data_IF_078769011534
#
_entry.id   IF_078769011534
#
_cell.length_a   1.000
_cell.length_b   1.000
_cell.length_c   1.000
_cell.angle_alpha   90.00
_cell.angle_beta   90.00
_cell.angle_gamma   90.00
#
_symmetry.space_group_name_H-M   'P 1'
#
loop_
_entity.id
_entity.type
_entity.pdbx_description
1 polymer ?
#
# COMPACT_ATOMS: atom_id res chain seq x y z
N UNK A 1 13.94 14.99 -16.59
CA UNK A 1 12.84 13.85 -16.87
C UNK A 1 11.97 13.64 -17.85
N UNK A 2 12.09 13.37 -19.36
CA UNK A 2 11.04 13.24 -20.47
C UNK A 2 10.80 11.92 -20.29
N UNK A 3 9.64 11.33 -20.38
CA UNK A 3 9.27 9.83 -20.10
C UNK A 3 9.57 9.79 -22.01
N UNK A 4 9.65 8.88 -22.84
CA UNK A 4 9.21 8.65 -24.04
C UNK A 4 7.78 8.32 -23.97
N UNK A 5 6.97 9.33 -25.09
CA UNK A 5 5.34 8.53 -25.31
C UNK A 5 4.82 7.05 -24.75
N UNK A 6 5.94 6.24 -25.48
CA UNK A 6 6.34 4.93 -25.16
C UNK A 6 6.14 4.22 -23.74
N UNK A 7 6.83 4.78 -22.97
CA UNK A 7 7.27 4.45 -21.64
C UNK A 7 6.14 5.37 -20.88
N UNK A 8 5.59 6.10 -21.32
CA UNK A 8 4.18 6.64 -20.88
C UNK A 8 3.16 5.75 -21.13
N UNK A 9 2.91 5.53 -22.24
CA UNK A 9 1.93 4.01 -22.15
C UNK A 9 1.76 3.12 -21.45
N UNK A 10 2.78 2.51 -21.22
CA UNK A 10 3.32 1.66 -20.66
C UNK A 10 3.07 1.82 -18.71
N UNK A 11 3.40 2.98 -18.44
CA UNK A 11 3.01 3.35 -17.39
C UNK A 11 1.69 3.04 -16.99
N UNK A 12 0.63 3.73 -18.16
CA UNK A 12 -0.93 3.36 -17.70
C UNK A 12 -1.32 2.02 -17.73
N UNK A 13 -0.19 0.98 -17.75
CA UNK A 13 -0.94 -0.34 -17.63
C UNK A 13 -0.47 -0.93 -15.99
N UNK A 14 0.25 0.00 -15.26
CA UNK A 14 0.40 -0.07 -13.96
C UNK A 14 1.71 -1.52 -13.92
N UNK A 15 2.08 -1.81 -14.90
CA UNK A 15 3.43 -3.06 -14.89
C UNK A 15 4.27 -2.72 -15.70
N UNK A 16 4.93 -1.35 -15.58
CA UNK A 16 6.13 -0.73 -16.32
C UNK A 16 7.47 -1.67 -16.42
N UNK A 17 7.14 -2.18 -14.79
CA UNK A 17 8.45 -2.93 -14.46
C UNK A 17 8.68 -4.15 -14.53
N UNK A 18 7.85 -4.88 -15.67
CA UNK A 18 7.83 -6.00 -16.39
C UNK A 18 8.38 -6.14 -17.59
N UNK A 19 8.13 -4.43 -18.75
CA UNK A 19 8.55 -4.18 -19.68
C UNK A 19 9.99 -3.61 -19.63
N UNK A 20 10.90 -3.88 -18.14
CA UNK A 20 12.15 -2.85 -17.77
C UNK A 20 12.39 -1.59 -17.98
N UNK A 21 10.72 -0.50 -17.98
CA UNK A 21 10.60 0.40 -18.36
C UNK A 21 10.53 0.94 -16.89
N UNK A 22 11.34 1.96 -16.34
CA UNK A 22 10.95 2.91 -15.21
C UNK A 22 9.48 3.63 -14.86
N UNK A 23 9.20 3.27 -13.38
CA UNK A 23 8.14 4.56 -13.47
C UNK A 23 8.19 5.85 -13.33
N UNK A 24 7.15 6.58 -14.40
CA UNK A 24 6.93 7.73 -13.89
C UNK A 24 7.57 8.42 -12.85
N UNK A 25 6.80 8.39 -11.61
CA UNK A 25 6.73 8.75 -10.49
C UNK A 25 7.32 7.22 -9.27
N UNK A 26 8.01 7.43 -8.70
CA UNK A 26 8.56 6.70 -7.35
C UNK A 26 8.06 6.18 -6.50
N UNK A 27 6.28 6.65 -6.52
CA UNK A 27 5.47 6.01 -5.67
C UNK A 27 4.99 4.99 -6.20
N UNK A 28 4.97 5.06 -7.44
CA UNK A 28 4.02 4.17 -8.54
C UNK A 28 4.68 2.11 -8.60
N UNK A 29 5.80 1.86 -7.82
CA UNK A 29 6.45 1.04 -7.65
C UNK A 29 5.16 -0.09 -6.88
N UNK A 30 4.65 0.73 -5.89
CA UNK A 30 3.79 -0.24 -4.96
C UNK A 30 2.65 -0.48 -5.74
N UNK A 31 1.70 0.06 -6.62
CA UNK A 31 1.20 -0.54 -7.34
C UNK A 31 1.41 -1.86 -8.11
N UNK A 32 2.55 -1.65 -8.57
CA UNK A 32 2.77 -3.26 -9.05
C UNK A 32 2.84 -4.30 -8.28
N UNK A 33 3.04 -3.96 -7.39
CA UNK A 33 3.35 -5.10 -5.69
C UNK A 33 1.55 -5.27 -5.64
N UNK A 34 0.55 -4.21 -5.43
CA UNK A 34 -0.83 -4.43 -5.21
C UNK A 34 -1.13 -4.98 -6.38
N UNK A 35 -1.24 -5.26 -7.86
CA UNK A 35 -1.95 -6.13 -8.70
C UNK A 35 -1.28 -7.42 -8.34
N UNK A 36 -0.10 -7.67 -7.86
CA UNK A 36 0.43 -8.93 -8.02
C UNK A 36 -0.70 -9.68 -6.49
N UNK A 37 -0.67 -8.95 -5.76
CA UNK A 37 -1.66 -9.14 -4.75
C UNK A 37 -2.66 -9.65 -5.26
N UNK A 38 -3.72 -8.85 -6.44
CA UNK A 38 -4.91 -8.91 -6.35
C UNK A 38 -5.15 -10.12 -7.32
N UNK A 39 -3.91 -10.48 -8.17
CA UNK A 39 -3.85 -11.90 -9.35
C UNK A 39 -4.24 -12.65 -8.12
N UNK A 40 -3.20 -12.92 -7.34
CA UNK A 40 -3.40 -14.16 -6.02
C UNK A 40 -5.07 -13.83 -5.57
N UNK A 41 -5.73 -12.78 -5.07
CA UNK A 41 -6.96 -12.73 -4.65
C UNK A 41 -8.00 -13.86 -5.44
N UNK A 42 -7.48 -12.71 -6.65
CA UNK A 42 -7.85 -13.44 -7.83
C UNK A 42 -8.64 -14.85 -8.19
N UNK A 43 -7.04 -15.88 -8.24
CA UNK A 43 -6.68 -17.07 -8.14
C UNK A 43 -7.58 -17.70 -6.89
N UNK A 44 -7.65 -17.05 -5.71
CA UNK A 44 -8.43 -18.20 -4.32
C UNK A 44 -9.41 -17.68 -4.50
N UNK A 45 -10.57 -16.42 -5.16
CA UNK A 45 -11.64 -16.33 -5.64
C UNK A 45 -11.89 -17.46 -6.37
N UNK A 46 -11.53 -17.64 -7.44
CA UNK A 46 -11.50 -18.47 -9.35
C UNK A 46 -11.55 -20.03 -8.60
N UNK A 47 -10.82 -20.27 -7.39
CA UNK A 47 -10.72 -21.60 -7.52
C UNK A 47 -11.29 -21.78 -5.98
N UNK A 48 -12.09 -21.18 -5.36
CA UNK A 48 -12.90 -21.02 -3.84
C UNK A 48 -11.86 -21.71 -2.78
N UNK A 49 -11.16 -20.72 -2.45
CA UNK A 49 -9.88 -21.10 -1.62
C UNK A 49 -10.24 -20.39 -0.40
N UNK A 50 -11.34 -19.41 -0.54
CA UNK A 50 -11.14 -18.53 0.66
C UNK A 50 -11.87 -19.43 2.22
N UNK A 51 -11.97 -20.95 1.97
CA UNK A 51 -11.98 -21.51 3.49
C UNK A 51 -10.85 -22.37 3.99
N UNK A 52 -9.67 -22.31 2.66
CA UNK A 52 -8.39 -22.28 3.37
C UNK A 52 -7.24 -20.81 3.38
N UNK A 53 -8.27 -20.13 3.25
CA UNK A 53 -7.23 -18.60 3.14
C UNK A 53 -6.39 -18.65 4.43
N UNK A 54 -6.42 -18.64 5.59
CA UNK A 54 -5.73 -19.12 6.85
C UNK A 54 -4.30 -19.33 6.51
N UNK A 55 -4.30 -20.72 6.12
CA UNK A 55 -3.38 -21.56 5.78
C UNK A 55 -2.57 -21.10 4.31
N UNK A 56 -3.71 -20.37 3.37
CA UNK A 56 -2.52 -19.41 1.96
C UNK A 56 -1.92 -18.36 2.83
N UNK A 57 -2.79 -17.97 3.51
CA UNK A 57 -1.53 -16.96 4.73
C UNK A 57 -0.44 -17.37 5.01
N UNK A 58 -0.49 -18.54 5.73
CA UNK A 58 0.71 -19.25 6.26
C UNK A 58 1.38 -19.92 5.54
N UNK A 59 1.19 -20.20 4.23
CA UNK A 59 2.15 -20.66 3.30
C UNK A 59 2.55 -19.81 2.44
N UNK A 60 2.23 -18.38 1.90
CA UNK A 60 2.27 -17.22 2.08
C UNK A 60 4.06 -16.40 3.00
N UNK A 61 3.52 -16.32 4.39
CA UNK A 61 4.42 -15.92 5.00
C UNK A 61 5.46 -17.37 5.22
N UNK A 62 5.32 -18.44 5.18
CA UNK A 62 6.56 -19.17 5.08
C UNK A 62 7.71 -19.16 3.60
N UNK A 63 7.10 -18.54 2.46
CA UNK A 63 7.31 -18.21 1.53
C UNK A 63 8.45 -17.22 1.98
N UNK A 64 7.69 -15.89 2.06
CA UNK A 64 8.05 -14.87 2.62
C UNK A 64 9.44 -14.69 3.71
N UNK A 65 9.24 -15.97 5.08
CA UNK A 65 10.67 -16.25 5.94
C UNK A 65 11.88 -16.83 4.94
N UNK A 66 11.43 -18.18 4.51
CA UNK A 66 12.38 -18.11 3.39
C UNK A 66 13.32 -17.27 2.40
N UNK A 67 12.55 -16.30 2.13
CA UNK A 67 12.80 -15.26 1.51
C UNK A 67 13.54 -14.50 1.66
N UNK A 68 13.42 -14.52 2.81
CA UNK A 68 13.87 -12.99 3.67
C UNK A 68 15.88 -13.56 4.51
N UNK A 69 15.36 -14.97 4.21
CA UNK A 69 17.09 -15.37 4.47
C UNK A 69 17.91 -15.72 2.96
N UNK A 70 17.29 -16.25 2.03
CA UNK A 70 17.37 -17.11 0.55
C UNK A 70 16.53 -15.92 -0.57
N UNK A 71 16.79 -15.18 -0.89
CA UNK A 71 16.31 -14.26 -1.94
C UNK A 71 16.10 -14.80 -3.12
N UNK A 72 14.92 -15.09 -3.84
CA UNK A 72 14.56 -16.22 -4.37
C UNK A 72 13.72 -16.05 -5.60
N UNK A 73 14.28 -15.49 -6.88
CA UNK A 73 13.65 -15.12 -8.03
C UNK A 73 13.27 -16.64 -8.61
N UNK A 74 12.06 -16.44 -9.58
CA UNK A 74 11.03 -15.39 -9.84
C UNK A 74 9.98 -15.47 -8.30
N UNK A 75 10.07 -15.82 -7.28
CA UNK A 75 8.84 -16.53 -5.92
C UNK A 75 9.20 -15.00 -5.40
N UNK A 76 10.23 -14.40 -5.29
CA UNK A 76 9.73 -13.15 -4.86
C UNK A 76 9.08 -11.92 -5.21
N UNK A 77 9.24 -11.82 -6.50
CA UNK A 77 8.68 -11.18 -7.82
C UNK A 77 6.88 -11.35 -7.42
N UNK A 78 6.53 -12.18 -8.11
CA UNK A 78 5.67 -12.61 -8.70
C UNK A 78 4.41 -12.88 -7.53
N UNK A 79 4.97 -13.32 -5.99
CA UNK A 79 4.26 -13.57 -4.50
C UNK A 79 4.58 -12.42 -3.87
N UNK A 80 5.54 -11.40 -4.49
CA UNK A 80 5.65 -10.06 -3.23
C UNK A 80 5.88 -10.48 -2.02
N UNK A 81 7.17 -11.51 -1.91
CA UNK A 81 7.03 -12.44 -0.80
C UNK A 81 8.16 -10.94 0.30
N UNK A 82 8.62 -10.29 -0.09
CA UNK A 82 8.96 -8.71 0.75
C UNK A 82 7.72 -8.25 1.50
N UNK A 83 6.52 -7.97 0.66
CA UNK A 83 5.34 -7.44 1.33
C UNK A 83 4.52 -8.21 1.27
N UNK A 84 4.45 -9.82 1.69
CA UNK A 84 3.66 -10.43 2.15
C UNK A 84 3.11 -10.45 3.64
N UNK A 85 3.98 -10.02 4.15
CA UNK A 85 3.92 -9.98 5.79
C UNK A 85 2.47 -9.18 5.85
N UNK A 86 2.93 -7.59 5.30
CA UNK A 86 1.59 -6.07 5.65
C UNK A 86 0.39 -7.07 4.72
N UNK A 87 0.13 -7.40 3.84
CA UNK A 87 -0.79 -7.98 2.87
C UNK A 87 -1.53 -9.05 3.89
N UNK A 88 -1.04 -9.81 4.32
CA UNK A 88 -1.04 -10.87 5.53
C UNK A 88 -2.02 -10.22 6.45
N UNK A 89 -1.17 -9.32 7.22
CA UNK A 89 -1.70 -8.65 8.58
C UNK A 89 -2.98 -8.09 8.11
N UNK A 90 -2.87 -7.02 7.11
CA UNK A 90 -4.51 -6.24 6.49
C UNK A 90 -5.25 -7.74 6.77
N UNK A 91 -5.23 -8.12 5.67
CA UNK A 91 -6.27 -9.55 5.90
C UNK A 91 -6.88 -10.50 6.78
N UNK A 92 -5.85 -10.74 8.18
CA UNK A 92 -5.90 -11.18 9.55
C UNK A 92 -6.76 -10.13 10.47
N UNK A 93 -5.91 -8.45 10.18
CA UNK A 93 -7.11 -7.87 10.98
C UNK A 93 -8.54 -8.12 10.63
N UNK A 94 -8.74 -7.66 8.94
CA UNK A 94 -10.11 -8.18 8.75
C UNK A 94 -11.26 -9.25 9.56
N UNK A 95 -10.12 -10.48 9.55
CA UNK A 95 -11.01 -11.49 10.07
C UNK A 95 -10.97 -11.60 11.58
N UNK A 96 -9.87 -11.25 12.28
CA UNK A 96 -10.40 -10.64 13.78
C UNK A 96 -11.38 -9.59 13.91
N UNK A 97 -11.42 -8.57 13.17
CA UNK A 97 -12.74 -7.60 12.99
C UNK A 97 -13.84 -8.20 13.11
N UNK A 98 -14.21 -9.07 12.30
CA UNK A 98 -15.23 -10.21 11.52
C UNK A 98 -16.03 -11.61 12.10
N UNK A 99 -14.97 -11.98 12.61
CA UNK A 99 -14.55 -13.49 13.07
C UNK A 99 -14.08 -14.07 14.08
N UNK A 100 -13.54 -12.82 14.64
CA UNK A 100 -13.15 -13.09 16.49
C UNK A 100 -11.52 -13.18 15.90
N UNK A 101 -10.87 -13.38 17.18
CA UNK A 101 -9.17 -13.77 17.45
C UNK A 101 -9.79 -15.03 17.69
N UNK A 102 -8.35 -16.09 17.44
CA UNK A 102 -8.30 -16.95 17.27
C UNK A 102 -6.63 -17.57 17.41
N UNK A 103 -6.23 -18.60 18.13
CA UNK A 103 -4.71 -19.08 18.16
C UNK A 103 -4.00 -19.00 16.90
N UNK A 104 -4.33 -19.35 15.76
CA UNK A 104 -4.00 -19.12 14.46
C UNK A 104 -3.89 -17.76 14.17
N UNK A 105 -4.82 -17.00 14.51
CA UNK A 105 -4.42 -15.87 13.71
C UNK A 105 -3.49 -14.82 14.62
N UNK A 106 -3.86 -15.05 15.89
CA UNK A 106 -2.64 -14.70 17.06
C UNK A 106 -1.24 -15.01 16.17
N UNK A 107 -0.84 -15.81 16.17
CA UNK A 107 0.27 -16.67 15.49
C UNK A 107 0.94 -16.27 14.26
N UNK A 108 0.06 -16.39 13.18
CA UNK A 108 0.00 -15.68 11.87
C UNK A 108 -0.05 -14.20 12.10
N UNK A 109 -0.25 -13.02 13.10
CA UNK A 109 -0.37 -11.70 12.91
C UNK A 109 1.05 -11.50 13.96
N UNK A 110 1.57 -12.53 14.85
CA UNK A 110 2.92 -12.15 15.20
C UNK A 110 4.22 -12.56 14.52
N UNK A 111 4.03 -13.30 13.38
CA UNK A 111 4.71 -13.96 12.73
C UNK A 111 5.18 -12.82 11.37
N UNK A 112 3.32 -12.00 11.05
CA UNK A 112 3.59 -10.91 10.03
C UNK A 112 4.27 -10.39 10.58
N UNK A 113 4.13 -9.81 12.00
CA UNK A 113 4.80 -8.37 12.39
C UNK A 113 6.57 -8.74 12.57
N UNK A 114 6.86 -9.58 12.85
CA UNK A 114 8.41 -10.51 13.05
C UNK A 114 8.88 -10.33 11.91
N UNK A 115 8.38 -10.46 10.31
CA UNK A 115 8.90 -10.46 9.25
C UNK A 115 8.72 -9.19 8.73
N UNK A 116 7.89 -8.17 9.13
CA UNK A 116 7.66 -6.44 8.56
C UNK A 116 8.65 -6.02 9.25
N UNK A 117 9.75 -6.29 10.64
CA UNK A 117 10.37 -5.67 11.15
C UNK A 117 11.52 -6.03 10.36
N UNK A 118 11.90 -7.67 10.22
CA UNK A 118 12.79 -8.21 9.46
C UNK A 118 13.31 -7.23 8.14
N UNK A 119 12.27 -7.20 7.56
CA UNK A 119 12.41 -6.52 5.93
C UNK A 119 12.49 -4.73 6.25
N UNK A 120 12.19 -4.33 7.11
CA UNK A 120 12.09 -2.81 7.35
C UNK A 120 13.60 -2.80 7.67
N UNK A 121 14.23 -3.96 8.73
CA UNK A 121 15.72 -3.79 8.84
C UNK A 121 16.31 -3.36 7.72
N UNK A 122 16.35 -4.44 6.31
CA UNK A 122 17.45 -4.34 5.37
C UNK A 122 16.98 -2.88 4.41
N UNK A 123 16.31 -2.29 4.45
CA UNK A 123 15.57 -1.11 3.78
C UNK A 123 17.03 0.06 4.60
N UNK A 124 17.96 0.04 5.31
CA UNK A 124 18.45 0.99 5.66
C UNK A 124 20.22 0.79 5.19
N UNK A 125 20.39 -0.44 4.16
CA UNK A 125 21.69 -0.94 4.25
C UNK A 125 22.23 0.11 2.77
N UNK A 126 21.82 1.71 2.96
CA UNK A 126 21.83 2.49 1.28
C UNK A 126 24.09 2.44 1.91
N UNK A 127 24.47 2.29 1.11
CA UNK A 127 25.90 1.92 1.03
C UNK A 127 25.97 3.33 0.95
N UNK A 128 27.06 4.28 1.97
CA UNK A 128 27.62 5.34 2.01
C UNK A 128 26.98 6.05 2.69
N UNK A 129 25.93 6.27 3.45
CA UNK A 129 25.50 6.98 4.33
C UNK A 129 26.10 6.23 5.73
N UNK A 130 26.37 7.70 6.64
CA UNK A 130 26.52 7.52 8.09
C UNK A 130 25.98 6.14 8.84
N UNK A 131 26.75 5.48 9.64
CA UNK A 131 26.22 4.54 10.30
C UNK A 131 24.90 4.52 11.70
N UNK A 132 24.87 6.19 11.88
CA UNK A 132 24.66 6.70 12.97
C UNK A 132 22.67 7.20 12.09
N UNK A 133 23.26 7.48 10.61
CA UNK A 133 21.75 8.05 9.46
C UNK A 133 20.95 6.75 9.86
N UNK A 134 21.69 5.51 9.53
CA UNK A 134 20.90 4.32 9.10
C UNK A 134 20.70 3.50 10.62
N UNK A 135 21.13 3.85 11.68
CA UNK A 135 20.05 3.55 12.99
C UNK A 135 19.20 4.15 12.93
N UNK A 136 18.84 5.52 13.10
CA UNK A 136 17.90 6.35 13.16
C UNK A 136 16.81 5.62 12.61
N UNK A 137 17.25 5.44 10.95
CA UNK A 137 15.83 5.42 10.16
C UNK A 137 15.54 4.44 10.36
N UNK A 138 16.42 3.02 10.57
CA UNK A 138 15.74 1.91 11.16
C UNK A 138 14.42 1.66 11.91
N UNK A 139 14.97 2.74 13.25
CA UNK A 139 14.36 2.73 14.71
C UNK A 139 13.37 2.90 13.91
N UNK A 140 12.94 4.27 13.56
CA UNK A 140 11.87 4.95 12.90
C UNK A 140 10.44 4.26 12.19
N UNK A 141 11.64 4.03 11.33
CA UNK A 141 10.64 2.15 10.41
C UNK A 141 10.10 1.33 11.72
N UNK A 142 11.09 1.17 12.19
CA UNK A 142 10.16 -0.31 13.09
C UNK A 142 9.40 0.64 13.79
N UNK A 143 9.40 1.50 15.01
CA UNK A 143 8.22 2.36 15.40
C UNK A 143 7.00 2.55 14.49
N UNK A 144 7.37 3.33 13.60
CA UNK A 144 6.22 2.90 12.59
C UNK A 144 5.12 2.30 12.31
N UNK A 145 5.70 0.89 11.74
CA UNK A 145 5.32 -0.30 11.75
C UNK A 145 4.61 -0.75 12.72
N UNK A 146 5.29 -0.70 14.14
CA UNK A 146 5.01 -1.18 15.72
C UNK A 146 3.52 -0.42 15.88
N UNK A 147 3.74 1.32 15.80
CA UNK A 147 2.06 1.74 16.10
C UNK A 147 1.49 1.56 14.65
N UNK A 148 1.21 1.23 13.36
CA UNK A 148 0.51 0.60 12.65
C UNK A 148 -0.12 -0.48 12.85
N UNK A 149 0.76 -1.44 12.81
CA UNK A 149 0.04 -2.79 13.78
C UNK A 149 -0.68 -2.55 15.28
N UNK A 150 -0.46 -1.70 16.47
CA UNK A 150 -0.54 -1.09 17.12
C UNK A 150 -2.35 -0.59 17.10
N UNK A 151 -2.43 0.68 16.39
CA UNK A 151 -3.69 1.12 15.74
C UNK A 151 -4.75 -0.21 14.77
N UNK A 152 -4.50 -0.98 14.27
CA UNK A 152 -4.48 -2.02 13.99
C UNK A 152 -5.45 -3.33 14.36
N UNK A 153 -4.49 -3.35 15.43
CA UNK A 153 -5.28 -4.29 16.65
C UNK A 153 -6.20 -3.24 17.45
N UNK A 154 -6.22 -2.23 17.42
CA UNK A 154 -6.87 -1.37 18.51
C UNK A 154 -8.47 -1.65 17.91
N UNK A 155 -8.24 -1.43 16.65
CA UNK A 155 -9.78 -1.04 15.64
C UNK A 155 -10.15 -2.80 15.32
N UNK A 156 -8.79 -3.89 15.41
CA UNK A 156 -9.65 -5.15 15.05
C UNK A 156 -10.73 -5.89 16.23
N UNK A 157 -9.87 -5.23 17.19
CA UNK A 157 -10.28 -5.92 18.50
C UNK A 157 -11.44 -4.80 19.26
N UNK A 158 -11.97 -3.81 18.27
CA UNK A 158 -13.35 -2.82 18.68
C UNK A 158 -12.83 -1.89 19.43
N UNK A 159 -11.90 -2.16 20.14
CA UNK A 159 -11.46 -0.80 21.42
C UNK A 159 -11.00 0.51 20.43
N UNK A 160 -10.76 1.06 19.50
CA UNK A 160 -10.98 1.99 18.71
C UNK A 160 -11.94 1.71 17.58
N UNK A 161 -12.70 2.78 17.57
CA UNK A 161 -14.03 2.90 16.59
C UNK A 161 -14.13 4.40 15.74
N UNK A 162 -13.24 3.37 14.54
CA UNK A 162 -13.48 5.26 13.56
C UNK A 162 -15.27 5.11 12.91
N UNK A 163 -15.71 6.64 13.70
CA UNK A 163 -16.87 6.61 12.94
C UNK A 163 -17.19 6.91 11.52
N UNK A 164 -17.87 6.35 10.80
CA UNK A 164 -18.80 6.73 9.23
C UNK A 164 -18.36 8.35 9.60
N UNK A 165 -17.72 8.99 9.22
CA UNK A 165 -17.76 10.24 9.17
C UNK A 165 -17.54 11.06 8.20
N UNK A 166 -18.33 12.28 7.78
CA UNK A 166 -18.14 13.01 6.17
C UNK A 166 -16.76 13.19 6.30
N UNK A 167 -15.67 13.50 6.97
CA UNK A 167 -14.05 13.80 7.19
C UNK A 167 -13.37 12.21 6.77
N UNK A 168 -13.84 11.36 7.65
CA UNK A 168 -13.39 9.91 7.16
C UNK A 168 -13.60 9.45 5.88
N UNK A 169 -14.79 9.89 5.30
CA UNK A 169 -14.92 9.55 3.69
C UNK A 169 -14.02 9.84 2.91
N UNK A 170 -14.17 11.71 3.46
CA UNK A 170 -13.48 12.39 2.54
C UNK A 170 -11.79 12.26 2.27
N UNK A 171 -11.41 11.83 3.33
CA UNK A 171 -9.72 11.30 4.03
C UNK A 171 -9.59 10.24 2.99
N UNK A 172 -10.71 9.32 2.95
CA UNK A 172 -10.25 8.06 2.07
C UNK A 172 -10.31 8.60 0.53
N UNK A 173 -11.27 9.06 0.25
CA UNK A 173 -11.57 10.09 -1.20
C UNK A 173 -10.23 10.28 -2.13
N UNK A 174 -9.32 11.09 -1.08
CA UNK A 174 -8.37 12.11 -1.21
C UNK A 174 -6.81 11.21 -1.32
N UNK A 175 -6.86 10.12 -0.72
CA UNK A 175 -5.77 9.22 -0.68
C UNK A 175 -5.60 9.04 -2.29
N UNK A 176 -6.32 8.53 -3.18
CA UNK A 176 -5.64 8.26 -4.46
C UNK A 176 -5.25 9.57 -4.81
N UNK A 177 -5.78 10.16 -5.02
CA UNK A 177 -5.27 11.97 -6.22
C UNK A 177 -4.00 12.17 -5.14
N UNK A 178 -4.42 12.26 -4.03
CA UNK A 178 -3.24 12.63 -3.17
C UNK A 178 -1.68 11.93 -3.34
N UNK A 179 -1.61 10.14 -3.45
CA UNK A 179 -0.98 9.54 -3.71
C UNK A 179 -0.08 9.68 -5.26
N UNK A 180 -1.17 10.22 -6.17
CA UNK A 180 -0.68 10.43 -7.57
C UNK A 180 0.29 11.37 -7.70
N UNK A 181 -0.16 12.74 -6.59
CA UNK A 181 0.30 13.78 -6.98
C UNK A 181 1.96 13.89 -6.03
N UNK A 182 1.55 13.29 -4.81
CA UNK A 182 2.51 13.77 -3.57
C UNK A 182 4.05 13.51 -3.30
N UNK A 183 5.02 12.53 -4.58
CA UNK A 183 6.19 12.74 -4.72
C UNK A 183 6.82 13.66 -5.90
N UNK A 184 6.80 13.14 -6.98
CA UNK A 184 7.50 14.42 -7.84
C UNK A 184 6.60 15.31 -7.81
N UNK A 185 5.49 15.98 -7.78
CA UNK A 185 5.22 17.50 -7.44
C UNK A 185 5.00 17.61 -6.32
N UNK A 186 5.23 16.87 -5.15
CA UNK A 186 5.73 17.23 -3.52
C UNK A 186 6.66 17.56 -3.69
N UNK A 187 7.50 16.99 -4.33
CA UNK A 187 9.50 17.36 -4.11
C UNK A 187 9.33 18.75 -4.73
N UNK A 188 9.34 18.73 -6.17
CA UNK A 188 9.23 19.90 -6.70
C UNK A 188 8.81 21.66 -6.01
N UNK A 189 7.94 21.26 -5.62
CA UNK A 189 7.14 22.40 -4.83
C UNK A 189 8.00 22.60 -3.48
N UNK A 190 7.85 21.51 -2.46
CA UNK A 190 8.80 21.18 -1.44
C UNK A 190 10.18 22.28 -1.80
N UNK A 191 11.05 21.73 -2.87
CA UNK A 191 12.35 22.41 -3.02
C UNK A 191 12.43 23.75 -3.40
N UNK A 192 11.04 24.30 -4.09
CA UNK A 192 10.61 25.90 -4.64
C UNK A 192 10.67 26.72 -3.25
N UNK A 193 9.56 26.03 -2.20
CA UNK A 193 8.95 26.92 -0.88
C UNK A 193 10.71 26.89 0.01
N UNK A 194 11.66 25.41 -0.22
CA UNK A 194 12.62 25.14 1.02
C UNK A 194 13.40 26.38 0.39
N UNK A 195 13.65 26.51 -0.97
CA UNK A 195 14.73 27.51 -1.49
C UNK A 195 14.13 29.21 -0.97
N UNK A 196 12.88 29.58 -1.13
CA UNK A 196 12.85 31.01 -0.74
C UNK A 196 12.25 31.32 0.85
N UNK A 197 11.85 30.06 1.42
CA UNK A 197 11.84 30.20 3.20
C UNK A 197 13.17 29.84 3.73
N UNK A 198 13.90 28.88 3.84
CA UNK A 198 14.90 28.38 4.30
C UNK A 198 14.52 27.62 5.39
N UNK A 199 13.07 27.27 5.43
CA UNK A 199 12.43 26.83 6.86
C UNK A 199 12.34 25.66 6.17
N UNK A 200 12.59 24.63 6.76
CA UNK A 200 12.20 22.70 6.80
C UNK A 200 10.70 22.85 6.91
N UNK A 201 10.57 23.36 8.41
CA UNK A 201 8.85 22.80 8.60
C UNK A 201 7.72 23.36 7.81
N UNK A 202 7.90 25.30 7.49
CA UNK A 202 6.90 25.56 6.95
C UNK A 202 6.89 25.45 5.26
N UNK A 203 8.21 24.88 4.79
CA UNK A 203 8.09 24.18 3.79
C UNK A 203 7.01 23.05 3.41
N UNK A 204 7.77 21.71 4.29
CA UNK A 204 7.15 20.94 4.80
C UNK A 204 5.73 20.89 4.62
N UNK A 205 4.94 21.63 5.44
CA UNK A 205 3.52 22.07 5.88
C UNK A 205 2.98 22.56 4.64
N UNK A 206 3.74 23.70 4.52
CA UNK A 206 2.73 24.56 3.08
C UNK A 206 2.86 23.29 1.69
N UNK A 207 3.73 22.37 1.42
CA UNK A 207 3.93 21.74 0.30
C UNK A 207 3.19 20.82 0.63
N UNK A 208 2.85 19.63 2.16
CA UNK A 208 1.47 19.08 2.14
C UNK A 208 -0.01 19.74 2.15
N UNK A 209 -0.16 20.94 3.00
CA UNK A 209 -0.99 21.44 2.20
C UNK A 209 -1.64 21.61 0.83
N UNK A 210 -1.03 22.18 0.00
CA UNK A 210 -0.69 22.45 -1.40
C UNK A 210 -1.13 20.86 -1.96
N UNK A 211 -0.51 20.05 -1.41
CA UNK A 211 -0.92 18.68 -2.26
C UNK A 211 -2.32 18.23 -1.94
N UNK A 212 -2.54 18.45 -0.77
CA UNK A 212 -4.18 18.06 -0.42
C UNK A 212 -5.08 18.88 -1.32
N UNK A 213 -5.04 20.03 -1.41
CA UNK A 213 -5.51 21.20 -1.93
C UNK A 213 -5.60 20.53 -3.78
N UNK A 214 -4.54 20.38 -4.42
CA UNK A 214 -4.23 19.84 -5.73
C UNK A 214 -5.28 18.38 -5.98
N UNK A 215 -5.06 17.66 -4.60
CA UNK A 215 -5.78 16.07 -4.55
C UNK A 215 -7.15 16.50 -4.94
N UNK A 216 -8.09 17.73 -3.76
CA UNK A 216 -9.06 17.84 -3.87
C UNK A 216 -9.55 18.59 -5.64
N UNK A 217 -8.90 19.31 -5.69
CA UNK A 217 -9.58 19.87 -7.32
C UNK A 217 -9.42 18.90 -8.41
N UNK A 218 -8.44 17.51 -8.47
CA UNK A 218 -8.43 16.79 -9.38
C UNK A 218 -10.11 15.61 -8.63
N UNK A 219 -9.86 15.45 -7.51
CA UNK A 219 -10.84 14.64 -7.18
C UNK A 219 -12.59 15.26 -7.96
N UNK A 220 -12.97 16.61 -7.69
CA UNK A 220 -14.08 17.43 -8.14
C UNK A 220 -13.90 17.49 -9.11
N UNK A 221 -12.70 17.73 -9.80
CA UNK A 221 -13.00 18.33 -11.40
C UNK A 221 -13.07 16.64 -12.39
N UNK A 222 -12.42 15.76 -11.66
CA UNK A 222 -12.35 15.02 -12.83
C UNK A 222 -12.90 13.67 -12.22
N UNK A 223 -12.34 13.34 -11.04
CA UNK A 223 -12.51 11.77 -10.41
C UNK A 223 -14.82 12.01 -10.35
N UNK A 224 -15.15 12.84 -9.28
CA UNK A 224 -16.51 12.96 -8.89
C UNK A 224 -16.96 12.81 -10.08
N UNK A 225 -16.90 12.93 -11.38
CA UNK A 225 -17.73 13.34 -12.69
C UNK A 225 -17.08 12.21 -13.59
N UNK A 226 -16.08 11.71 -13.78
CA UNK A 226 -15.42 10.40 -14.47
C UNK A 226 -15.97 9.24 -14.27
N UNK A 227 -15.38 9.13 -13.10
CA UNK A 227 -15.67 7.54 -11.80
C UNK A 227 -17.43 7.58 -12.68
N UNK A 228 -18.40 8.06 -12.34
CA UNK A 228 -19.64 7.17 -12.14
C UNK A 228 -20.10 6.54 -13.82
N UNK A 229 -19.17 7.32 -14.69
CA UNK A 229 -19.29 7.03 -16.05
C UNK A 229 -18.55 6.09 -16.46
N UNK A 230 -17.39 5.85 -16.42
CA UNK A 230 -16.38 5.10 -16.22
C UNK A 230 -16.85 3.18 -15.92
N UNK A 231 -17.28 3.87 -14.77
CA UNK A 231 -18.09 2.40 -14.16
C UNK A 231 -19.13 1.94 -14.65
N UNK A 232 -20.14 2.99 -15.35
CA UNK A 232 -21.27 2.67 -15.59
C UNK A 232 -20.56 1.34 -17.25
N UNK A 233 -19.95 2.11 -17.87
CA UNK A 233 -19.13 1.47 -19.31
C UNK A 233 -18.72 -0.04 -19.33
N UNK A 234 -18.07 -0.15 -17.40
CA UNK A 234 -17.29 -1.61 -17.22
C UNK A 234 -18.18 -2.52 -16.53
N UNK A 235 -19.25 -2.34 -16.34
CA UNK A 235 -20.55 -2.92 -16.09
C UNK A 235 -20.74 -4.56 -16.76
N UNK A 236 -19.67 -5.22 -16.54
CA UNK A 236 -19.72 -6.40 -16.91
C UNK A 236 -20.93 -7.66 -16.38
N UNK A 237 -21.95 -8.21 -16.56
CA UNK A 237 -23.14 -8.27 -15.70
C UNK A 237 -23.12 -9.49 -15.14
N UNK A 238 -21.86 -9.16 -14.02
CA UNK A 238 -21.52 -10.04 -12.68
C UNK A 238 -22.04 -9.70 -11.25
N UNK A 239 -23.60 -9.05 -11.13
CA UNK A 239 -23.84 -8.31 -9.84
C UNK A 239 -25.11 -8.48 -10.15
N UNK A 240 -25.36 -9.95 -10.27
CA UNK A 240 -27.13 -10.31 -9.42
C UNK A 240 -26.71 -11.17 -8.70
N UNK A 241 -25.34 -11.90 -7.77
CA UNK A 241 -25.13 -13.50 -7.37
C UNK A 241 -25.15 -12.67 -5.73
N UNK A 242 -25.06 -12.00 -5.43
CA UNK A 242 -24.98 -11.89 -3.81
C UNK A 242 -25.71 -10.64 -3.31
N UNK A 243 -27.31 -10.71 -4.15
CA UNK A 243 -28.29 -9.71 -3.29
C UNK A 243 -29.38 -10.99 -3.22
N UNK A 244 -29.32 -12.46 -3.22
CA UNK A 244 -29.88 -13.23 -3.11
C UNK A 244 -29.45 -14.40 -2.15
N UNK A 245 -28.46 -14.09 -1.22
CA UNK A 245 -28.31 -14.74 0.13
C UNK A 245 -28.44 -13.70 1.27
N UNK A 246 -29.18 -13.01 1.36
CA UNK A 246 -29.79 -12.22 2.93
C UNK A 246 -31.41 -12.47 2.71
#
# INVERSE_FOLDING_TARGET
YMHSFEGYLVNLTMVPHWFGVDYIDGAYWSLGYELHFYILVWLVLRFGLLSRLEWLMAGWLLVSAVNAVRPAWPVEFWLAAKWAPFFTAGGLFYLVRTSGMTRRRLVLLALSFVLAQVYAGEYGSLRGVADSVVTVQRMVVGVVITAIFGVFCLVASGRLRVRASSLAFYAGVLTYPLYLLHENLGFMVYNRLFGATGLVGVSLASTAVLMVLLSWCVYAGAERRLGPLLLSHLRLPAAKGLQQAT
#
